data_IF_969425900252
#
_entry.id   IF_969425900252
#
_cell.length_a   1.000
_cell.length_b   1.000
_cell.length_c   1.000
_cell.angle_alpha   90.00
_cell.angle_beta   90.00
_cell.angle_gamma   90.00
#
_symmetry.space_group_name_H-M   'P 1'
#
loop_
_entity.id
_entity.type
_entity.pdbx_description
1 polymer ?
#
# COMPACT_ATOMS: atom_id res chain seq x y z
N UNK A 1 -0.87 14.95 -15.79
CA UNK A 1 0.41 14.85 -15.25
C UNK A 1 -0.01 13.73 -14.63
N UNK A 2 1.45 12.63 -13.92
CA UNK A 2 1.21 11.99 -12.62
C UNK A 2 1.17 12.23 -11.54
N UNK A 3 0.35 11.79 -10.61
CA UNK A 3 -0.20 11.88 -8.93
C UNK A 3 0.76 12.16 -8.22
N UNK A 4 1.76 11.08 -8.96
CA UNK A 4 3.24 10.76 -8.32
C UNK A 4 4.30 12.28 -8.00
N UNK A 5 4.23 12.46 -9.84
CA UNK A 5 4.75 13.92 -10.11
C UNK A 5 4.48 15.26 -9.51
N UNK A 6 2.95 15.51 -9.19
CA UNK A 6 2.08 16.00 -8.47
C UNK A 6 2.91 16.39 -6.96
N UNK A 7 2.64 15.16 -6.47
CA UNK A 7 3.53 15.24 -5.13
C UNK A 7 4.79 15.47 -5.15
N UNK A 8 5.71 15.05 -5.82
CA UNK A 8 7.34 15.72 -6.11
C UNK A 8 7.17 16.85 -6.37
N UNK A 9 6.50 17.72 -7.07
CA UNK A 9 6.60 19.00 -7.35
C UNK A 9 6.02 19.61 -5.93
N UNK A 10 5.12 18.97 -5.30
CA UNK A 10 4.39 19.53 -4.17
C UNK A 10 5.88 19.71 -3.25
N UNK A 11 7.06 19.00 -2.87
CA UNK A 11 7.63 18.67 -1.44
C UNK A 11 6.92 17.74 -0.52
N UNK A 12 6.10 16.96 -1.05
CA UNK A 12 5.13 16.00 -0.21
C UNK A 12 6.15 15.03 0.09
N UNK A 13 7.29 14.78 -0.49
CA UNK A 13 8.20 13.10 -0.42
C UNK A 13 8.89 12.90 0.83
N UNK A 14 8.43 13.24 1.77
CA UNK A 14 8.69 12.56 3.34
C UNK A 14 6.96 12.52 4.14
N UNK A 15 6.16 12.97 3.64
CA UNK A 15 4.76 12.50 4.05
C UNK A 15 4.19 11.41 3.35
N UNK A 16 4.88 10.48 4.11
CA UNK A 16 4.29 8.68 3.69
C UNK A 16 2.37 8.63 3.63
N UNK A 17 1.74 9.28 4.09
CA UNK A 17 0.32 9.49 3.72
C UNK A 17 0.04 9.60 2.11
N UNK A 18 0.73 10.87 2.10
CA UNK A 18 0.60 11.54 0.60
C UNK A 18 0.65 10.55 -0.27
N UNK A 19 2.16 10.13 -0.19
CA UNK A 19 2.93 8.80 -1.03
C UNK A 19 2.02 7.87 -1.14
N UNK A 20 1.39 7.02 -0.20
CA UNK A 20 0.67 6.33 -0.05
C UNK A 20 -0.77 6.33 -0.63
N UNK A 21 -1.13 7.91 -0.72
CA UNK A 21 -2.54 8.26 -1.15
C UNK A 21 -2.28 8.43 -2.78
N UNK A 22 -1.15 8.79 -3.36
CA UNK A 22 -0.84 9.51 -4.51
C UNK A 22 -0.78 7.78 -5.49
N UNK A 23 -0.15 7.11 -4.46
CA UNK A 23 -0.07 5.34 -4.97
C UNK A 23 -1.76 4.75 -5.54
N UNK A 24 -2.06 4.88 -4.67
CA UNK A 24 -3.31 3.93 -4.07
C UNK A 24 -4.85 4.59 -4.76
N UNK A 25 -5.21 6.00 -4.63
CA UNK A 25 -5.95 6.97 -4.73
C UNK A 25 -6.62 6.46 -6.53
N UNK A 26 -5.51 5.90 -7.24
CA UNK A 26 -6.61 4.81 -8.43
C UNK A 26 -7.28 4.10 -8.21
N UNK A 27 -6.91 3.13 -7.15
CA UNK A 27 -7.64 2.02 -6.61
C UNK A 27 -9.25 2.32 -6.11
N UNK A 28 -9.24 3.37 -4.86
CA UNK A 28 -10.39 4.32 -4.54
C UNK A 28 -10.91 4.76 -5.23
N UNK A 29 -10.30 5.46 -6.34
CA UNK A 29 -11.50 6.43 -7.35
C UNK A 29 -12.58 4.67 -7.85
N UNK A 30 -12.06 3.92 -8.06
CA UNK A 30 -12.36 2.45 -8.80
C UNK A 30 -13.49 2.35 -8.10
N UNK A 31 -13.43 2.78 -6.63
CA UNK A 31 -14.96 2.11 -5.89
C UNK A 31 -15.98 2.94 -6.26
N UNK A 32 -15.91 3.70 -7.13
CA UNK A 32 -17.85 4.65 -7.83
C UNK A 32 -17.95 3.82 -8.90
N UNK A 33 -17.16 3.08 -9.33
CA UNK A 33 -17.95 2.26 -10.50
C UNK A 33 -18.01 0.48 -10.61
N UNK A 34 -18.62 0.08 -10.76
CA UNK A 34 -18.91 -1.76 -10.75
C UNK A 34 -17.98 -2.09 -11.55
N UNK A 35 -17.86 -1.56 -12.15
CA UNK A 35 -16.42 -2.30 -12.89
C UNK A 35 -14.89 -2.18 -11.98
N UNK A 36 -14.62 -1.17 -11.40
CA UNK A 36 -13.92 -1.13 -10.53
C UNK A 36 -13.84 -1.51 -9.22
N UNK A 37 -15.13 -2.13 -8.87
CA UNK A 37 -15.39 -2.82 -7.45
C UNK A 37 -15.18 -4.30 -8.12
N UNK A 38 -15.25 -4.59 -9.81
CA UNK A 38 -15.16 -5.82 -9.74
C UNK A 38 -13.78 -6.07 -9.90
N UNK A 39 -12.85 -5.19 -10.08
CA UNK A 39 -11.66 -4.95 -10.40
C UNK A 39 -10.87 -5.29 -9.20
N UNK A 40 -11.10 -4.56 -8.52
CA UNK A 40 -10.85 -4.40 -6.33
C UNK A 40 -11.12 -6.14 -6.19
N UNK A 41 -11.99 -6.72 -6.49
CA UNK A 41 -12.19 -8.14 -5.67
C UNK A 41 -11.49 -9.51 -6.61
N UNK A 42 -11.16 -9.22 -7.74
CA UNK A 42 -10.59 -9.63 -8.54
C UNK A 42 -9.13 -9.63 -8.04
N UNK A 43 -8.05 -8.50 -8.15
CA UNK A 43 -7.22 -8.03 -7.55
C UNK A 43 -6.92 -8.52 -6.25
N UNK A 44 -7.73 -8.59 -5.26
CA UNK A 44 -7.74 -9.58 -3.97
C UNK A 44 -8.02 -11.40 -4.50
N UNK A 45 -8.43 -11.30 -5.12
CA UNK A 45 -8.50 -13.13 -5.54
C UNK A 45 -7.63 -13.12 -5.75
N UNK A 46 -6.20 -12.78 -7.24
CA UNK A 46 -5.44 -12.97 -6.92
C UNK A 46 -4.04 -12.99 -6.23
N UNK A 47 -4.51 -11.84 -5.13
CA UNK A 47 -3.25 -11.48 -4.28
C UNK A 47 -3.55 -12.57 -3.04
N UNK A 48 -4.30 -13.64 -3.00
CA UNK A 48 -4.28 -14.68 -2.28
C UNK A 48 -4.57 -16.29 -2.98
N UNK A 49 -3.90 -16.21 -4.02
CA UNK A 49 -3.78 -17.11 -4.88
C UNK A 49 -2.43 -17.53 -4.73
N UNK A 50 -2.24 -18.79 -4.17
CA UNK A 50 -0.98 -19.45 -3.66
C UNK A 50 0.15 -19.30 -4.81
N UNK A 51 0.10 -19.80 -6.38
CA UNK A 51 0.90 -19.39 -7.02
C UNK A 51 1.38 -17.80 -8.20
N UNK A 52 0.42 -16.94 -7.00
CA UNK A 52 0.91 -15.36 -7.48
C UNK A 52 1.47 -14.69 -6.59
N UNK A 53 2.52 -14.50 -6.80
CA UNK A 53 3.55 -13.15 -6.04
C UNK A 53 2.69 -11.65 -6.36
N UNK A 54 1.59 -11.23 -6.22
CA UNK A 54 0.91 -10.01 -6.64
C UNK A 54 2.20 -9.22 -5.36
N UNK A 55 2.10 -8.71 -4.90
CA UNK A 55 3.48 -8.47 -3.81
C UNK A 55 4.41 -7.83 -4.45
N UNK A 56 5.27 -8.63 -4.73
CA UNK A 56 6.35 -8.28 -5.44
C UNK A 56 6.11 -8.07 -7.05
N UNK A 57 5.57 -8.79 -7.40
CA UNK A 57 5.00 -8.51 -9.07
C UNK A 57 4.70 -6.79 -8.70
N UNK A 58 4.07 -6.51 -7.71
CA UNK A 58 3.58 -4.97 -7.52
C UNK A 58 5.10 -4.12 -7.67
N UNK A 59 6.10 -4.86 -6.35
CA UNK A 59 6.95 -4.09 -6.21
C UNK A 59 8.03 -4.20 -7.40
N UNK A 60 8.22 -5.25 -8.14
CA UNK A 60 8.77 -5.41 -9.34
C UNK A 60 8.55 -4.87 -10.57
N UNK A 61 7.71 -4.37 -11.29
CA UNK A 61 6.90 -4.57 -12.01
C UNK A 61 7.08 -3.88 -13.43
N UNK A 62 8.56 -3.04 -13.37
CA UNK A 62 8.88 -2.17 -13.99
C UNK A 62 7.85 -0.99 -14.43
N UNK A 63 6.65 -0.90 -14.19
CA UNK A 63 6.07 0.29 -14.27
C UNK A 63 6.88 1.44 -13.74
N UNK A 64 6.86 2.62 -15.13
CA UNK A 64 7.54 3.51 -14.15
C UNK A 64 7.26 4.09 -12.82
N UNK A 65 5.34 4.74 -12.74
CA UNK A 65 4.64 5.07 -11.51
C UNK A 65 4.98 4.45 -10.43
N UNK A 66 4.80 3.00 -10.37
CA UNK A 66 4.97 1.91 -9.66
C UNK A 66 6.44 2.07 -8.94
N UNK A 67 7.36 2.17 -9.81
CA UNK A 67 8.48 1.83 -9.31
C UNK A 67 9.33 3.16 -8.72
N UNK A 68 8.27 4.69 -8.94
CA UNK A 68 9.04 5.74 -8.04
C UNK A 68 8.31 5.83 -7.18
N UNK A 69 7.05 5.62 -7.12
CA UNK A 69 6.51 5.47 -5.68
C UNK A 69 6.76 4.35 -4.67
N UNK A 70 7.47 3.14 -5.20
CA UNK A 70 8.57 2.54 -4.45
C UNK A 70 9.47 3.07 -3.80
N UNK A 71 10.31 3.40 -4.61
CA UNK A 71 11.49 4.34 -4.39
C UNK A 71 11.22 5.67 -3.29
N UNK A 72 10.07 6.22 -3.46
CA UNK A 72 10.17 7.52 -2.43
C UNK A 72 9.46 6.63 -1.21
N UNK A 73 8.31 5.54 -0.98
CA UNK A 73 8.34 4.91 0.48
C UNK A 73 9.75 4.44 0.55
N UNK A 74 10.76 3.97 0.17
CA UNK A 74 11.85 2.99 0.46
C UNK A 74 12.68 4.19 1.13
N UNK A 75 12.81 5.90 0.74
CA UNK A 75 13.51 6.80 0.78
C UNK A 75 12.56 7.66 2.45
N UNK A 76 11.54 7.51 2.48
CA UNK A 76 10.63 8.00 3.59
C UNK A 76 10.78 6.80 4.78
N UNK A 77 10.78 5.51 4.27
CA UNK A 77 11.81 4.33 5.78
C UNK A 77 12.50 4.84 6.12
N UNK A 78 13.45 5.74 5.49
CA UNK A 78 15.05 5.94 5.90
C UNK A 78 15.82 4.72 6.29
N UNK A 79 16.91 4.58 7.34
CA UNK A 79 17.76 3.40 7.50
C UNK A 79 17.32 2.41 8.05
N UNK A 80 15.84 1.89 7.49
CA UNK A 80 15.25 0.47 7.79
C UNK A 80 16.52 -0.54 6.74
N UNK A 81 16.32 -2.00 8.08
CA UNK A 81 17.49 -2.81 7.41
C UNK A 81 16.59 -3.30 6.10
N UNK A 82 17.00 -3.50 4.95
CA UNK A 82 16.61 -3.36 3.60
C UNK A 82 15.06 -5.00 3.46
N UNK A 83 15.49 -6.23 4.21
CA UNK A 83 14.36 -7.51 4.24
C UNK A 83 13.15 -6.51 5.51
N UNK A 84 13.28 -5.97 6.21
CA UNK A 84 12.20 -5.73 7.02
C UNK A 84 11.42 -4.45 5.97
N UNK A 85 12.63 -4.06 5.05
CA UNK A 85 11.53 -2.90 4.48
C UNK A 85 10.88 -3.31 3.66
N UNK A 86 11.33 -4.52 2.80
CA UNK A 86 10.53 -4.93 2.36
C UNK A 86 9.37 -5.76 2.36
N UNK A 87 9.53 -6.38 3.49
CA UNK A 87 8.34 -7.30 4.58
C UNK A 87 7.29 -6.02 4.40
N UNK A 88 7.56 -4.77 4.90
CA UNK A 88 6.96 -3.50 5.21
C UNK A 88 6.12 -3.09 4.18
N UNK A 89 6.53 -3.09 2.95
CA UNK A 89 5.87 -2.33 1.78
C UNK A 89 4.72 -3.69 0.95
N UNK A 90 5.27 -5.37 1.57
CA UNK A 90 4.71 -6.61 0.47
C UNK A 90 3.00 -5.99 1.66
N UNK A 91 3.45 -5.95 3.26
CA UNK A 91 1.98 -6.10 4.13
C UNK A 91 1.26 -4.32 3.83
N UNK A 92 1.88 -3.57 3.01
CA UNK A 92 1.02 -2.16 2.93
C UNK A 92 0.13 -3.18 1.36
N UNK A 93 0.65 -3.39 0.47
CA UNK A 93 0.26 -3.77 -0.93
C UNK A 93 -1.40 -4.58 -0.09
N UNK A 94 -0.87 -5.70 0.35
CA UNK A 94 -2.04 -6.57 0.98
C UNK A 94 -3.08 -6.09 1.90
N UNK A 95 -2.51 -5.28 2.97
CA UNK A 95 -3.37 -4.54 3.98
C UNK A 95 -4.23 -3.34 2.71
N UNK A 96 -3.90 -2.80 1.80
CA UNK A 96 -5.12 -1.77 1.34
C UNK A 96 -5.95 -2.98 -0.08
N UNK A 97 -5.19 -3.48 -0.59
CA UNK A 97 -6.16 -4.37 -1.67
C UNK A 97 -6.71 -5.19 -1.01
N UNK A 98 -6.54 -5.87 0.18
CA UNK A 98 -7.80 -6.39 0.86
C UNK A 98 -8.43 -6.15 1.69
N UNK A 99 -8.29 -4.52 2.19
CA UNK A 99 -9.19 -3.52 3.06
C UNK A 99 -10.29 -3.19 1.72
N UNK A 100 -9.53 -2.95 0.85
CA UNK A 100 -10.58 -2.06 -0.63
C UNK A 100 -11.74 -3.47 -0.63
N UNK A 101 -11.40 -4.54 -1.23
CA UNK A 101 -11.94 -5.42 -1.47
C UNK A 101 -12.93 -5.85 -0.39
N UNK A 102 -12.42 -5.85 0.94
CA UNK A 102 -13.35 -6.00 2.20
C UNK A 102 -14.56 -5.22 2.02
N UNK A 103 -14.11 -3.55 2.26
CA UNK A 103 -15.01 -2.66 1.97
C UNK A 103 -16.13 -3.11 0.87
N UNK A 104 -15.99 -3.30 -0.35
CA UNK A 104 -16.79 -3.55 -1.66
C UNK A 104 -18.03 -4.67 -1.20
N UNK A 105 -17.46 -5.48 -0.12
CA UNK A 105 -18.63 -6.25 0.35
C UNK A 105 -20.01 -6.25 1.19
N UNK A 106 -19.64 -5.09 1.24
CA UNK A 106 -20.77 -4.19 1.98
C UNK A 106 -22.22 -3.89 1.35
N UNK A 107 -23.29 -3.94 1.52
CA UNK A 107 -24.49 -3.49 0.77
C UNK A 107 -24.75 -2.26 0.57
N UNK A 108 -24.17 -1.23 1.12
CA UNK A 108 -23.80 0.50 1.30
C UNK A 108 -22.56 0.67 0.47
N UNK A 109 -21.78 -0.18 0.20
CA UNK A 109 -20.40 0.17 -0.23
C UNK A 109 -20.20 1.48 -1.10
N UNK A 110 -20.90 1.42 -2.19
CA UNK A 110 -20.98 2.30 -3.68
C UNK A 110 -22.10 3.51 -3.12
N UNK A 111 -23.17 3.77 -2.28
CA UNK A 111 -23.96 4.66 -2.12
C UNK A 111 -23.36 5.14 -0.87
N UNK A 112 -22.76 4.67 -0.03
CA UNK A 112 -22.42 5.77 1.50
C UNK A 112 -21.02 6.47 1.17
N UNK A 113 -21.28 7.61 0.37
CA UNK A 113 -20.03 8.25 0.35
C UNK A 113 -19.19 8.91 1.36
N UNK A 114 -20.10 9.53 2.37
CA UNK A 114 -19.24 10.00 3.98
C UNK A 114 -18.58 8.24 4.58
N UNK A 115 -19.38 7.56 4.57
CA UNK A 115 -18.30 5.95 5.60
C UNK A 115 -17.83 5.98 4.57
N UNK A 116 -17.22 5.54 3.03
CA UNK A 116 -16.40 5.26 1.99
C UNK A 116 -15.51 6.49 2.38
N UNK A 117 -15.62 7.46 2.30
CA UNK A 117 -14.17 8.76 2.81
C UNK A 117 -13.70 8.35 3.98
N UNK A 118 -14.39 8.16 4.89
CA UNK A 118 -13.56 7.94 6.49
C UNK A 118 -12.97 6.54 6.37
N UNK A 119 -13.49 5.41 5.77
CA UNK A 119 -12.79 4.42 5.69
C UNK A 119 -11.62 4.73 4.53
N UNK A 120 -11.38 5.24 3.35
CA UNK A 120 -10.00 5.23 2.54
C UNK A 120 -9.30 6.14 3.48
N UNK A 121 -9.64 7.51 4.31
CA UNK A 121 -8.67 8.17 4.99
C UNK A 121 -7.82 7.20 6.09
N UNK A 122 -9.12 6.69 7.26
CA UNK A 122 -8.18 5.81 7.87
C UNK A 122 -7.49 4.35 7.64
N UNK A 123 -7.73 4.31 6.42
CA UNK A 123 -6.81 2.82 5.89
C UNK A 123 -5.17 3.66 5.32
N UNK A 124 -5.97 4.80 4.98
CA UNK A 124 -4.49 5.33 4.67
C UNK A 124 -3.00 6.11 5.74
N UNK A 125 -4.12 6.34 6.85
CA UNK A 125 -3.89 6.65 8.10
C UNK A 125 -3.02 5.24 8.71
N UNK A 126 -3.68 4.29 8.66
CA UNK A 126 -3.25 2.86 9.49
C UNK A 126 -2.02 1.69 8.83
N UNK A 127 -2.13 2.35 7.43
CA UNK A 127 -1.04 1.82 6.76
C UNK A 127 0.04 2.79 6.95
N UNK A 128 -0.17 4.46 6.25
CA UNK A 128 1.31 5.24 6.68
C UNK A 128 1.50 4.54 8.27
N UNK A 129 1.01 4.32 9.62
CA UNK A 129 1.76 4.32 10.72
C UNK A 129 2.51 2.86 10.71
N UNK A 130 1.73 2.09 9.94
CA UNK A 130 2.43 0.26 9.86
C UNK A 130 3.88 0.71 9.13
N UNK A 131 3.94 1.44 8.19
CA UNK A 131 5.31 1.28 7.89
C UNK A 131 6.37 2.51 8.26
N UNK A 132 5.72 3.34 9.41
CA UNK A 132 6.54 4.17 9.83
C UNK A 132 6.81 3.90 11.42
N UNK A 133 6.23 2.09 12.05
CA UNK A 133 6.40 1.58 13.00
C UNK A 133 8.01 1.93 13.34
N UNK A 134 8.31 1.89 14.75
CA UNK A 134 9.50 1.48 14.93
C UNK A 134 9.75 -0.35 14.65
N UNK A 135 10.87 -0.13 14.40
CA UNK A 135 11.29 -2.13 14.36
C UNK A 135 10.73 -2.66 15.77
N UNK A 136 10.33 -3.35 15.96
CA UNK A 136 10.13 -4.01 17.39
C UNK A 136 11.44 -4.85 17.69
N UNK A 137 11.83 -5.61 19.36
CA UNK A 137 12.60 -5.86 19.69
C UNK A 137 12.99 -6.87 18.94
N UNK A 138 12.24 -8.06 18.82
CA UNK A 138 11.48 -9.35 18.40
C UNK A 138 12.31 -9.76 16.64
N UNK A 139 11.66 -8.70 15.97
CA UNK A 139 12.41 -8.19 14.90
C UNK A 139 13.84 -7.74 15.01
N UNK A 140 14.38 -7.25 15.46
CA UNK A 140 15.74 -6.92 15.70
C UNK A 140 16.84 -8.05 16.30
N UNK A 141 15.45 -8.83 16.97
CA UNK A 141 16.95 -10.42 17.91
C UNK A 141 16.90 -11.05 16.44
N UNK A 142 15.66 -11.27 15.75
CA UNK A 142 16.04 -12.48 14.32
C UNK A 142 17.23 -11.80 13.52
N UNK A 143 16.99 -10.70 13.09
CA UNK A 143 18.03 -10.07 12.10
C UNK A 143 19.08 -10.71 12.76
N UNK A 144 19.41 -10.37 13.77
CA UNK A 144 20.71 -10.50 14.94
C UNK A 144 21.32 -12.25 14.86
N UNK A 145 20.08 -12.86 14.66
CA UNK A 145 20.20 -14.35 14.60
C UNK A 145 20.71 -14.80 13.25
N UNK A 146 20.20 -14.31 12.27
CA UNK A 146 20.54 -14.37 10.95
C UNK A 146 21.62 -14.26 10.21
N UNK A 147 22.46 -13.18 10.94
CA UNK A 147 23.83 -12.38 10.85
C UNK A 147 24.87 -12.91 11.38
N UNK A 148 24.52 -14.33 12.24
CA UNK A 148 25.53 -14.88 13.01
C UNK A 148 25.66 -16.26 12.46
N UNK A 149 25.02 -16.98 11.93
CA UNK A 149 25.26 -17.89 10.60
C UNK A 149 25.31 -17.59 9.72
#
# INVERSE_FOLDING_TARGET
MDRVEALVAARGTHDLKAIIRATFEPLTDLLDTEEGVRFVRFSSQVLNDPDFDLPTLALKSGFEGISRANALIVAALGDLVPEVAVQRQRLMVEMVLTSLALWTRRPDAMVNEPARRFFVESLFDAVAGALAAPVSQETLAALRATSRN
#
